data_IF_416662536496
#
_entry.id   IF_416662536496
#
_cell.length_a   1.000
_cell.length_b   1.000
_cell.length_c   1.000
_cell.angle_alpha   90.00
_cell.angle_beta   90.00
_cell.angle_gamma   90.00
#
_symmetry.space_group_name_H-M   'P 1'
#
loop_
_entity.id
_entity.type
_entity.pdbx_description
1 polymer ?
#
# COMPACT_ATOMS: atom_id res chain seq x y z
N UNK A 1 -0.54 92.00 -9.65
CA UNK A 1 -2.28 91.44 -9.85
C UNK A 1 -1.98 89.76 -10.78
N UNK A 2 -1.99 88.75 -9.56
CA UNK A 2 -2.30 87.28 -10.91
C UNK A 2 -0.69 86.76 -11.42
N UNK A 3 0.00 85.90 -11.24
CA UNK A 3 1.04 85.10 -11.60
C UNK A 3 2.14 83.99 -11.04
N UNK A 4 2.60 84.70 -9.90
CA UNK A 4 3.33 83.87 -9.01
C UNK A 4 2.44 82.76 -8.18
N UNK A 5 1.60 82.57 -8.32
CA UNK A 5 0.55 81.86 -7.26
C UNK A 5 0.33 80.23 -7.74
N UNK A 6 0.62 80.37 -9.37
CA UNK A 6 0.08 78.96 -9.86
C UNK A 6 0.90 78.00 -10.16
N UNK A 7 2.31 77.81 -9.57
CA UNK A 7 3.29 76.57 -10.15
C UNK A 7 3.93 76.27 -8.69
N UNK A 8 2.96 76.48 -7.41
CA UNK A 8 3.43 75.56 -6.45
C UNK A 8 2.50 74.54 -6.23
N UNK A 9 1.31 74.35 -7.12
CA UNK A 9 0.24 73.02 -6.46
C UNK A 9 0.17 72.00 -7.64
N UNK A 10 1.12 71.52 -8.11
CA UNK A 10 0.49 70.37 -9.38
C UNK A 10 2.34 69.03 -8.91
N UNK A 11 2.75 69.54 -8.20
CA UNK A 11 3.97 68.60 -7.58
C UNK A 11 3.49 67.55 -6.35
N UNK A 12 2.12 68.39 -6.01
CA UNK A 12 1.97 67.34 -4.80
C UNK A 12 1.43 65.92 -4.82
N UNK A 13 0.42 65.57 -6.18
CA UNK A 13 0.60 64.74 -6.44
C UNK A 13 0.71 63.52 -7.19
N UNK A 14 2.58 63.38 -6.84
CA UNK A 14 3.17 62.51 -7.53
C UNK A 14 4.10 61.61 -6.81
N UNK A 15 3.43 61.19 -5.38
CA UNK A 15 3.87 60.50 -4.32
C UNK A 15 4.11 59.08 -5.18
N UNK A 16 5.13 58.62 -6.05
CA UNK A 16 5.67 57.34 -6.02
C UNK A 16 5.14 56.68 -4.57
N UNK A 17 4.40 55.71 -5.16
CA UNK A 17 4.22 54.84 -4.13
C UNK A 17 5.18 53.66 -4.19
N UNK A 18 6.20 54.47 -3.26
CA UNK A 18 7.25 53.79 -3.18
C UNK A 18 7.01 52.80 -1.72
N UNK A 19 7.04 51.70 -1.95
CA UNK A 19 6.92 50.35 -0.36
C UNK A 19 8.08 50.77 0.31
N UNK A 20 8.06 51.13 1.14
CA UNK A 20 9.14 51.16 2.00
C UNK A 20 10.06 49.94 1.82
N UNK A 21 11.00 49.97 0.33
CA UNK A 21 12.38 48.96 0.62
C UNK A 21 13.31 49.82 0.81
N UNK A 22 13.80 49.98 2.78
CA UNK A 22 14.19 50.75 3.72
C UNK A 22 15.33 49.54 2.90
N UNK A 23 16.52 50.16 2.91
CA UNK A 23 17.86 49.10 2.41
C UNK A 23 18.35 48.30 3.82
N UNK A 24 18.06 47.03 3.77
CA UNK A 24 19.12 45.91 4.22
C UNK A 24 19.08 45.44 6.10
N UNK A 25 17.96 46.34 7.06
CA UNK A 25 18.06 46.41 7.79
C UNK A 25 16.65 44.99 8.69
N UNK A 26 17.26 44.04 8.85
CA UNK A 26 16.85 42.50 9.85
C UNK A 26 15.68 41.77 9.35
N UNK A 27 16.51 41.50 8.18
CA UNK A 27 15.26 39.80 8.14
C UNK A 27 16.44 39.01 7.22
N UNK A 28 17.74 39.04 6.13
CA UNK A 28 18.58 38.48 5.76
C UNK A 28 19.82 37.78 6.46
N UNK A 29 19.53 37.47 7.53
CA UNK A 29 20.69 36.33 8.01
C UNK A 29 20.09 35.75 9.71
N UNK A 30 19.91 34.29 9.58
CA UNK A 30 19.53 33.90 11.04
C UNK A 30 20.04 32.37 10.58
N UNK A 31 20.58 32.40 9.58
CA UNK A 31 21.10 29.67 9.86
C UNK A 31 22.59 30.59 9.73
N UNK A 32 23.46 31.05 9.14
CA UNK A 32 24.46 31.21 8.52
C UNK A 32 26.05 31.71 10.00
N UNK A 33 25.32 32.70 11.05
CA UNK A 33 25.84 33.47 12.16
C UNK A 33 26.07 32.73 12.97
N UNK A 34 25.51 31.87 13.22
CA UNK A 34 25.39 31.07 14.50
C UNK A 34 27.26 30.40 14.71
N UNK A 35 27.39 30.91 16.10
CA UNK A 35 28.54 30.69 16.52
C UNK A 35 29.32 29.31 16.82
N UNK A 36 30.87 29.68 16.25
CA UNK A 36 31.09 27.23 15.67
C UNK A 36 30.63 26.74 17.17
N UNK A 37 30.81 27.12 18.66
CA UNK A 37 30.32 25.96 19.43
C UNK A 37 29.39 25.88 19.17
N UNK A 38 28.20 26.33 18.87
CA UNK A 38 27.05 25.85 19.25
C UNK A 38 26.31 24.86 17.83
N UNK A 39 27.64 24.84 16.71
CA UNK A 39 27.00 23.83 15.43
C UNK A 39 27.78 22.64 15.87
N UNK A 40 27.33 21.47 15.28
CA UNK A 40 27.81 19.86 15.09
C UNK A 40 29.52 19.97 15.52
N UNK A 41 29.93 19.11 16.11
CA UNK A 41 31.51 18.95 16.17
C UNK A 41 31.70 17.47 15.96
N UNK A 42 32.74 17.21 15.65
CA UNK A 42 33.22 15.89 15.70
C UNK A 42 32.91 14.84 17.11
N UNK A 43 32.75 13.77 17.17
CA UNK A 43 32.40 12.88 18.53
C UNK A 43 33.33 13.24 19.70
N UNK A 44 32.41 12.99 20.91
CA UNK A 44 33.25 13.29 22.06
C UNK A 44 34.05 12.62 22.57
N UNK A 45 35.16 12.91 22.75
CA UNK A 45 36.01 10.97 23.22
C UNK A 45 36.14 11.18 25.39
N UNK A 46 35.92 12.53 25.94
CA UNK A 46 36.02 12.60 27.43
C UNK A 46 34.95 13.11 27.85
N UNK A 47 35.18 12.61 29.33
CA UNK A 47 33.50 12.85 29.57
C UNK A 47 33.02 14.71 30.28
N UNK A 48 34.44 15.61 30.01
CA UNK A 48 34.39 16.49 30.00
C UNK A 48 33.61 17.06 28.72
N UNK A 49 34.23 17.11 27.23
CA UNK A 49 33.90 17.09 26.39
C UNK A 49 31.76 16.39 25.96
N UNK A 50 31.85 15.45 26.73
CA UNK A 50 30.72 14.75 26.45
C UNK A 50 29.12 15.75 27.60
N UNK A 51 30.05 16.31 28.68
CA UNK A 51 29.15 17.46 29.44
C UNK A 51 29.16 18.87 28.59
N UNK A 52 30.03 18.97 28.16
CA UNK A 52 29.69 20.67 26.77
C UNK A 52 28.73 20.37 26.08
N UNK A 53 29.11 18.97 25.35
CA UNK A 53 28.28 19.13 24.31
C UNK A 53 26.64 18.63 24.65
N UNK A 54 26.36 17.96 25.93
CA UNK A 54 24.74 17.44 26.41
C UNK A 54 24.60 19.16 26.56
N UNK A 55 25.13 19.94 26.98
CA UNK A 55 25.31 21.65 27.38
C UNK A 55 24.45 22.00 26.18
N UNK A 56 25.26 22.11 25.17
CA UNK A 56 25.14 22.87 23.73
C UNK A 56 23.82 22.42 23.12
N UNK A 57 23.20 20.93 23.11
CA UNK A 57 22.24 20.40 22.89
C UNK A 57 20.91 20.88 23.95
N UNK A 58 21.33 21.81 25.22
CA UNK A 58 20.32 21.56 26.01
C UNK A 58 19.81 20.24 27.03
N UNK A 59 20.63 19.17 26.68
CA UNK A 59 20.21 17.68 27.47
C UNK A 59 21.16 17.89 29.14
N UNK A 60 20.66 16.69 29.49
CA UNK A 60 21.46 16.17 30.83
C UNK A 60 22.73 15.36 30.06
N UNK A 61 23.53 15.32 31.23
CA UNK A 61 24.91 14.53 30.76
C UNK A 61 24.44 12.95 30.92
N UNK A 62 22.92 12.17 31.29
CA UNK A 62 22.66 10.88 31.42
C UNK A 62 22.02 10.56 30.05
N UNK A 63 21.09 11.75 29.89
CA UNK A 63 20.52 11.44 28.54
C UNK A 63 21.31 11.48 27.69
N UNK A 64 22.08 12.40 27.21
CA UNK A 64 22.70 12.64 25.90
C UNK A 64 23.90 11.47 25.85
N UNK A 65 23.12 10.74 24.81
CA UNK A 65 23.78 9.05 24.30
C UNK A 65 24.41 9.68 22.66
N UNK A 66 25.48 9.74 22.75
CA UNK A 66 25.75 9.83 20.93
C UNK A 66 25.58 8.40 20.19
N UNK A 67 25.62 8.37 19.06
CA UNK A 67 25.77 7.42 18.03
C UNK A 67 27.60 7.03 17.80
N UNK A 68 27.25 5.32 17.58
CA UNK A 68 28.80 4.64 17.58
C UNK A 68 30.09 5.71 16.58
N UNK A 69 31.07 5.29 16.86
CA UNK A 69 31.96 6.65 16.03
C UNK A 69 32.10 5.13 15.02
N UNK A 70 31.57 4.85 13.95
CA UNK A 70 31.70 4.22 12.95
C UNK A 70 32.79 4.60 11.64
N UNK A 71 32.65 5.93 11.91
CA UNK A 71 33.24 7.03 10.12
C UNK A 71 32.34 7.09 9.28
N UNK A 72 30.80 6.73 10.05
CA UNK A 72 29.44 7.35 9.20
C UNK A 72 29.18 9.16 9.42
N UNK A 73 30.23 9.25 9.85
CA UNK A 73 29.94 11.33 10.42
C UNK A 73 28.66 11.71 10.81
N UNK A 74 28.26 10.95 12.24
CA UNK A 74 27.36 11.56 12.97
C UNK A 74 28.06 12.37 13.50
N UNK A 75 29.04 12.55 14.36
CA UNK A 75 29.97 13.13 15.14
C UNK A 75 29.15 13.70 16.51
N UNK A 76 29.25 14.29 17.35
CA UNK A 76 28.36 14.98 18.30
C UNK A 76 26.67 15.01 18.39
N UNK A 77 26.05 14.73 17.78
CA UNK A 77 24.89 14.79 17.57
C UNK A 77 24.10 13.86 18.34
N UNK A 78 23.10 13.97 19.33
CA UNK A 78 22.76 13.00 20.34
C UNK A 78 21.89 12.25 19.82
N UNK A 79 21.40 10.89 19.48
CA UNK A 79 21.06 10.14 19.40
C UNK A 79 19.78 9.91 20.51
N UNK A 80 18.67 10.54 19.84
CA UNK A 80 17.47 10.58 20.25
C UNK A 80 16.75 8.84 20.00
N UNK A 81 15.69 8.58 21.02
CA UNK A 81 14.89 7.46 20.68
C UNK A 81 14.03 7.47 19.50
N UNK A 82 14.17 6.41 18.52
CA UNK A 82 13.12 6.45 17.35
C UNK A 82 11.97 6.23 17.52
N UNK A 83 11.44 7.74 17.93
CA UNK A 83 9.51 7.55 18.03
C UNK A 83 9.13 8.94 17.48
N UNK A 84 7.90 8.43 16.39
CA UNK A 84 7.38 8.83 15.51
C UNK A 84 6.59 10.37 16.38
N UNK A 85 6.54 11.05 15.86
CA UNK A 85 5.84 12.68 16.32
C UNK A 85 4.40 12.00 16.52
N UNK A 86 3.90 10.93 15.82
CA UNK A 86 2.52 10.90 15.96
C UNK A 86 2.50 9.94 17.91
N UNK A 87 3.26 9.36 18.19
CA UNK A 87 3.51 9.44 19.57
C UNK A 87 2.95 10.59 20.59
N UNK A 88 3.85 11.34 20.37
CA UNK A 88 3.87 12.62 21.07
C UNK A 88 2.37 13.20 21.48
N UNK A 89 2.18 13.44 22.62
CA UNK A 89 0.73 13.71 23.42
C UNK A 89 0.16 14.91 22.36
N UNK A 90 -1.23 14.59 21.82
CA UNK A 90 -1.47 15.88 20.88
C UNK A 90 -2.11 17.01 21.89
N UNK A 91 -2.62 16.90 22.94
CA UNK A 91 -3.25 17.70 24.02
C UNK A 91 -2.30 18.50 24.39
N UNK A 92 -1.02 18.46 24.17
CA UNK A 92 -0.27 19.34 24.71
C UNK A 92 -0.04 20.43 23.69
N UNK A 93 0.07 21.81 24.28
CA UNK A 93 0.18 22.71 23.09
C UNK A 93 1.50 23.49 23.15
N UNK A 94 2.21 22.77 21.47
CA UNK A 94 3.47 22.53 21.11
C UNK A 94 3.79 24.15 20.41
N UNK A 95 4.69 24.53 20.95
CA UNK A 95 5.29 25.76 19.89
C UNK A 95 4.97 25.16 18.22
N UNK A 96 5.08 24.09 17.75
CA UNK A 96 5.25 23.85 16.51
C UNK A 96 4.08 22.63 16.40
N UNK A 97 2.70 22.87 16.30
CA UNK A 97 1.70 21.94 16.48
C UNK A 97 2.00 21.12 15.32
N UNK A 98 1.98 21.10 14.64
CA UNK A 98 1.91 20.48 12.96
C UNK A 98 3.70 19.20 13.36
N UNK A 99 4.26 19.71 14.13
CA UNK A 99 5.18 18.82 13.83
C UNK A 99 5.24 18.41 15.68
N UNK A 100 4.46 18.56 16.53
CA UNK A 100 4.27 18.40 17.76
C UNK A 100 6.24 18.22 18.38
N UNK A 101 6.83 19.84 18.74
CA UNK A 101 7.78 20.19 18.97
C UNK A 101 7.79 21.34 19.38
N UNK A 102 8.57 21.21 20.65
CA UNK A 102 9.24 22.47 21.33
C UNK A 102 10.29 23.45 20.71
N UNK A 103 10.63 24.60 21.08
CA UNK A 103 11.68 25.25 20.53
C UNK A 103 13.19 24.71 21.62
N UNK A 104 13.98 24.74 20.83
CA UNK A 104 15.14 24.43 21.38
C UNK A 104 15.38 23.03 22.15
N UNK A 105 14.88 22.20 22.50
CA UNK A 105 14.31 20.70 21.60
C UNK A 105 15.55 19.91 20.50
N UNK A 106 16.19 19.35 21.28
CA UNK A 106 17.63 18.78 20.18
C UNK A 106 15.85 17.82 19.40
N UNK A 107 16.65 17.83 17.61
CA UNK A 107 16.06 17.26 16.86
C UNK A 107 16.90 15.70 16.77
N UNK A 108 15.03 15.15 16.36
CA UNK A 108 15.90 13.56 16.12
C UNK A 108 16.92 13.19 14.99
N UNK A 109 17.76 12.60 14.31
CA UNK A 109 18.73 12.68 13.05
C UNK A 109 18.02 12.28 12.11
N UNK A 110 16.81 11.75 12.10
CA UNK A 110 15.97 11.16 10.88
C UNK A 110 15.14 11.68 11.20
N UNK A 111 14.81 13.30 11.15
CA UNK A 111 13.29 14.00 11.60
C UNK A 111 12.59 13.79 10.33
N UNK A 112 12.92 13.73 9.42
CA UNK A 112 12.10 13.65 7.80
C UNK A 112 11.52 12.47 7.72
N UNK A 113 12.08 11.66 8.27
CA UNK A 113 11.63 10.09 8.63
C UNK A 113 10.07 10.24 9.28
N UNK A 114 10.41 10.39 10.69
CA UNK A 114 9.17 10.87 11.63
C UNK A 114 8.75 11.58 11.59
N UNK A 115 8.37 12.23 11.01
CA UNK A 115 7.25 13.52 10.35
C UNK A 115 5.89 13.13 10.71
N UNK A 116 5.11 13.91 10.84
CA UNK A 116 3.41 13.10 11.02
C UNK A 116 2.67 12.45 9.66
N UNK A 117 3.34 13.06 8.74
CA UNK A 117 2.87 12.38 7.50
C UNK A 117 3.32 11.71 7.03
N UNK A 118 4.76 10.63 7.87
CA UNK A 118 5.32 9.69 6.88
C UNK A 118 5.42 8.64 7.96
N UNK A 119 6.45 8.08 8.83
CA UNK A 119 6.50 6.96 9.23
C UNK A 119 6.05 6.74 10.71
N UNK A 120 4.77 6.16 11.10
CA UNK A 120 4.11 5.88 12.11
C UNK A 120 5.27 4.61 13.21
N UNK A 121 5.54 4.96 14.55
CA UNK A 121 6.08 4.21 15.05
C UNK A 121 4.57 3.84 16.33
N UNK A 122 3.90 4.11 15.99
CA UNK A 122 3.03 4.08 17.25
C UNK A 122 1.83 2.78 17.99
N UNK A 123 2.30 2.15 18.90
CA UNK A 123 2.09 0.43 19.51
C UNK A 123 0.57 0.59 18.89
N UNK A 124 0.93 -0.92 17.54
CA UNK A 124 -0.67 -1.40 17.62
C UNK A 124 -0.98 -2.44 18.45
N UNK A 125 -2.55 -2.66 18.75
CA UNK A 125 -2.95 -3.50 19.15
C UNK A 125 -2.36 -4.90 18.88
N UNK A 126 -2.49 -5.63 18.08
CA UNK A 126 -1.61 -6.46 17.29
C UNK A 126 -0.18 -6.75 17.19
N UNK A 127 0.82 -7.52 17.66
CA UNK A 127 1.68 -7.32 17.61
C UNK A 127 2.25 -7.96 16.06
N UNK A 128 3.39 -7.09 15.32
CA UNK A 128 3.60 -6.95 14.20
C UNK A 128 3.98 -8.35 12.80
N UNK A 129 4.44 -9.50 14.08
CA UNK A 129 4.87 -10.61 13.56
C UNK A 129 3.17 -11.59 13.31
N UNK A 130 2.25 -11.17 13.88
CA UNK A 130 1.02 -11.58 13.83
C UNK A 130 0.34 -11.38 12.63
N UNK A 131 0.47 -10.32 12.33
CA UNK A 131 0.20 -8.85 11.41
C UNK A 131 0.47 -9.84 9.84
N UNK A 132 2.07 -10.10 9.97
CA UNK A 132 2.33 -10.72 8.31
C UNK A 132 2.09 -12.15 8.29
N UNK A 133 2.07 -12.83 9.72
CA UNK A 133 1.85 -14.31 9.30
C UNK A 133 0.26 -14.46 8.58
N UNK A 134 -0.72 -13.26 9.38
CA UNK A 134 -1.77 -13.68 8.56
C UNK A 134 -2.31 -12.68 7.62
N UNK A 135 -1.68 -11.96 7.24
CA UNK A 135 -0.99 -11.43 5.84
C UNK A 135 -0.48 -12.10 4.99
N UNK A 136 0.72 -13.26 4.91
CA UNK A 136 0.87 -13.76 3.86
C UNK A 136 0.48 -15.12 4.22
N UNK A 137 -0.66 -15.63 4.72
CA UNK A 137 -1.03 -16.60 5.30
C UNK A 137 -2.60 -16.64 4.19
N UNK A 138 -2.47 -15.54 4.04
CA UNK A 138 -4.69 -14.63 3.56
C UNK A 138 -3.89 -15.06 1.92
N UNK A 139 -2.81 -14.50 1.36
CA UNK A 139 -2.15 -14.32 0.37
C UNK A 139 -2.08 -15.96 -0.20
N UNK A 140 -1.57 -16.63 0.43
CA UNK A 140 -0.83 -18.11 0.11
C UNK A 140 -2.22 -19.08 -0.27
N UNK A 141 -3.14 -19.29 0.54
CA UNK A 141 -4.34 -19.56 0.33
C UNK A 141 -5.16 -18.84 -0.20
N UNK A 142 -5.21 -17.44 -0.96
CA UNK A 142 -5.68 -17.32 -1.92
C UNK A 142 -5.05 -17.92 -3.45
N UNK A 143 -3.76 -17.85 -3.41
CA UNK A 143 -3.10 -18.16 -4.29
C UNK A 143 -3.13 -19.75 -4.74
N UNK A 144 -3.24 -20.75 -3.65
CA UNK A 144 -3.38 -22.13 -3.84
C UNK A 144 -4.44 -22.65 -4.08
N UNK A 145 -5.96 -21.53 -3.69
CA UNK A 145 -6.75 -21.84 -3.94
C UNK A 145 -7.66 -21.44 -5.95
N UNK A 146 -6.85 -20.38 -6.10
CA UNK A 146 -6.73 -20.04 -7.76
C UNK A 146 -6.08 -21.17 -8.26
N UNK A 147 -4.84 -22.09 -8.01
CA UNK A 147 -4.31 -23.11 -8.60
C UNK A 147 -4.96 -24.23 -8.73
N UNK A 148 -5.66 -24.67 -7.56
CA UNK A 148 -7.01 -25.40 -7.22
C UNK A 148 -8.04 -25.16 -8.45
N UNK A 149 -8.66 -23.98 -8.64
CA UNK A 149 -9.42 -23.98 -9.26
C UNK A 149 -9.18 -24.03 -11.03
N UNK A 150 -7.68 -24.02 -11.21
CA UNK A 150 -7.14 -23.69 -12.98
C UNK A 150 -7.18 -25.57 -12.84
N UNK A 151 -6.75 -26.37 -11.88
CA UNK A 151 -6.83 -28.17 -12.02
C UNK A 151 -7.85 -28.47 -11.98
N UNK A 152 -9.25 -28.02 -11.23
CA UNK A 152 -10.21 -28.20 -11.01
C UNK A 152 -11.74 -26.96 -12.02
N UNK A 153 -11.72 -27.02 -12.98
CA UNK A 153 -12.52 -26.21 -13.68
C UNK A 153 -14.00 -26.65 -13.34
N UNK A 154 -14.65 -26.33 -12.94
CA UNK A 154 -16.67 -26.07 -12.78
C UNK A 154 -17.07 -25.16 -13.74
N UNK A 155 -17.86 -26.10 -14.21
CA UNK A 155 -18.24 -25.46 -15.51
C UNK A 155 -19.75 -25.53 -15.23
N UNK A 156 -20.40 -23.94 -15.10
CA UNK A 156 -21.61 -23.79 -15.50
C UNK A 156 -22.53 -24.23 -15.99
N UNK A 157 -23.63 -25.25 -15.37
CA UNK A 157 -24.87 -26.08 -16.35
C UNK A 157 -25.62 -24.68 -16.78
N UNK A 158 -25.24 -24.95 -18.79
CA UNK A 158 -26.51 -23.89 -18.98
C UNK A 158 -27.25 -24.97 -19.39
N UNK A 159 -28.80 -24.58 -18.62
CA UNK A 159 -29.61 -25.06 -19.27
C UNK A 159 -30.55 -24.19 -19.56
N UNK A 160 -30.90 -24.40 -20.84
CA UNK A 160 -31.99 -23.62 -21.69
C UNK A 160 -33.20 -23.80 -21.17
N UNK A 161 -33.78 -22.26 -20.46
CA UNK A 161 -34.86 -22.33 -20.43
C UNK A 161 -36.48 -22.82 -20.57
N UNK A 162 -35.90 -23.49 -21.31
CA UNK A 162 -37.12 -24.43 -23.15
C UNK A 162 -37.32 -25.69 -22.49
N UNK A 163 -36.15 -26.35 -21.95
CA UNK A 163 -36.18 -27.75 -20.96
C UNK A 163 -36.64 -27.87 -19.68
N UNK A 164 -36.87 -26.76 -18.96
CA UNK A 164 -37.49 -26.62 -17.71
C UNK A 164 -39.53 -26.91 -18.03
N UNK A 165 -39.59 -26.81 -18.70
CA UNK A 165 -41.34 -26.83 -18.94
C UNK A 165 -41.48 -27.68 -19.32
N UNK A 166 -40.99 -29.06 -19.97
CA UNK A 166 -41.15 -30.68 -20.60
C UNK A 166 -40.74 -31.55 -19.15
N UNK A 167 -39.80 -31.42 -18.50
CA UNK A 167 -39.46 -32.29 -17.58
C UNK A 167 -40.90 -31.99 -16.21
N UNK A 168 -41.05 -31.28 -15.57
CA UNK A 168 -42.09 -30.67 -14.77
C UNK A 168 -43.93 -31.14 -14.50
N UNK A 169 -43.99 -32.53 -15.92
CA UNK A 169 -45.18 -33.08 -15.78
C UNK A 169 -44.87 -34.13 -16.26
N UNK A 170 -43.93 -35.53 -15.30
CA UNK A 170 -45.06 -36.03 -14.54
C UNK A 170 -44.06 -36.54 -13.37
N UNK A 171 -44.04 -35.61 -12.17
CA UNK A 171 -43.53 -36.31 -11.06
C UNK A 171 -44.42 -36.06 -9.81
N UNK A 172 -45.90 -36.28 -10.09
CA UNK A 172 -46.89 -36.41 -8.96
C UNK A 172 -47.23 -37.79 -8.71
N UNK A 173 -46.38 -38.67 -8.41
CA UNK A 173 -46.75 -39.78 -7.60
C UNK A 173 -45.84 -40.69 -7.31
N UNK A 174 -46.62 -40.56 -5.63
CA UNK A 174 -46.01 -41.42 -4.81
C UNK A 174 -44.78 -41.39 -3.46
N UNK A 175 -45.05 -40.79 -2.23
CA UNK A 175 -43.99 -41.56 -1.31
C UNK A 175 -44.14 -42.87 -1.12
N UNK A 176 -43.08 -43.68 -0.55
CA UNK A 176 -42.97 -44.55 -0.10
C UNK A 176 -42.04 -45.53 0.00
N UNK A 177 -41.08 -46.37 1.21
CA UNK A 177 -39.93 -46.63 1.63
C UNK A 177 -38.85 -46.06 1.37
N UNK A 178 -38.79 -44.82 2.52
CA UNK A 178 -37.68 -44.29 3.38
C UNK A 178 -37.32 -45.70 4.51
N UNK A 179 -36.51 -46.82 4.35
CA UNK A 179 -35.69 -47.11 5.56
C UNK A 179 -35.67 -48.80 5.33
N UNK A 180 -33.76 -48.90 5.36
CA UNK A 180 -33.30 -49.86 5.89
C UNK A 180 -32.48 -50.41 4.63
N UNK A 181 -31.10 -49.91 4.35
CA UNK A 181 -30.43 -50.39 4.31
C UNK A 181 -28.88 -49.75 4.55
N UNK A 182 -28.06 -49.38 6.00
CA UNK A 182 -26.99 -49.30 6.09
C UNK A 182 -26.25 -49.90 7.54
N UNK A 183 -25.70 -50.86 7.37
CA UNK A 183 -24.23 -50.84 7.51
C UNK A 183 -23.53 -51.83 6.42
N UNK A 184 -23.01 -51.99 5.60
CA UNK A 184 -21.57 -52.72 5.40
C UNK A 184 -20.61 -52.03 4.13
N UNK A 185 -20.95 -50.78 4.11
CA UNK A 185 -19.71 -50.27 3.17
C UNK A 185 -18.84 -49.27 3.58
N UNK A 186 -17.67 -49.89 4.63
CA UNK A 186 -16.31 -49.19 5.25
C UNK A 186 -15.55 -49.80 4.68
N UNK A 187 -15.64 -50.80 3.74
CA UNK A 187 -13.45 -51.54 4.25
C UNK A 187 -13.18 -51.20 2.29
N UNK A 188 -14.25 -50.77 1.52
CA UNK A 188 -13.74 -50.66 -0.27
C UNK A 188 -13.74 -49.22 -0.88
N UNK A 189 -13.37 -48.36 0.17
CA UNK A 189 -13.85 -46.69 -0.19
C UNK A 189 -12.37 -46.06 -0.83
N UNK A 190 -11.22 -46.46 -0.41
CA UNK A 190 -10.17 -45.66 0.18
C UNK A 190 -9.15 -45.93 -1.36
N UNK A 191 -9.36 -46.84 -2.40
CA UNK A 191 -8.58 -47.10 -3.71
C UNK A 191 -9.33 -47.30 -4.86
N UNK A 192 -10.86 -47.17 -4.97
CA UNK A 192 -11.13 -47.18 -6.14
C UNK A 192 -12.06 -45.75 -6.06
N UNK A 193 -12.31 -44.95 -5.47
CA UNK A 193 -13.09 -43.92 -5.52
C UNK A 193 -11.92 -42.91 -6.09
N UNK A 194 -10.47 -42.85 -5.38
CA UNK A 194 -9.29 -41.97 -6.30
C UNK A 194 -9.33 -42.20 -7.61
N UNK A 195 -9.49 -43.63 -8.31
CA UNK A 195 -9.36 -44.21 -9.86
C UNK A 195 -11.19 -43.49 -10.47
N UNK A 196 -12.23 -43.55 -9.67
CA UNK A 196 -13.21 -43.22 -10.05
C UNK A 196 -14.00 -41.70 -9.94
N UNK A 197 -12.90 -40.93 -9.04
CA UNK A 197 -12.64 -39.30 -9.04
C UNK A 197 -11.56 -38.96 -10.01
N UNK A 198 -10.82 -40.02 -10.28
CA UNK A 198 -9.92 -39.33 -11.82
C UNK A 198 -10.77 -39.78 -12.92
N UNK A 199 -11.23 -40.65 -13.03
CA UNK A 199 -12.76 -40.88 -14.42
C UNK A 199 -13.33 -40.01 -14.72
N UNK A 200 -14.31 -39.71 -13.40
CA UNK A 200 -15.28 -38.44 -13.49
C UNK A 200 -14.77 -36.89 -13.59
N UNK A 201 -13.43 -37.16 -13.39
CA UNK A 201 -12.61 -35.83 -13.85
C UNK A 201 -12.59 -35.71 -15.58
N UNK A 202 -12.68 -36.31 -15.95
CA UNK A 202 -12.73 -36.47 -17.62
C UNK A 202 -14.23 -35.92 -18.15
N UNK A 203 -14.78 -36.55 -17.72
CA UNK A 203 -16.37 -36.46 -17.49
C UNK A 203 -17.14 -34.38 -17.34
N UNK A 204 -16.76 -34.04 -17.28
CA UNK A 204 -16.77 -32.36 -16.98
C UNK A 204 -16.55 -31.57 -17.56
N UNK A 205 -16.00 -31.82 -18.81
CA UNK A 205 -16.50 -30.97 -20.22
C UNK A 205 -17.98 -30.96 -19.86
N UNK A 206 -18.60 -29.69 -19.84
CA UNK A 206 -20.20 -29.01 -20.53
C UNK A 206 -20.33 -30.55 -21.15
N UNK A 207 -21.48 -30.79 -20.59
CA UNK A 207 -22.53 -31.91 -21.56
C UNK A 207 -22.69 -31.51 -22.86
N UNK A 208 -22.65 -30.39 -23.53
CA UNK A 208 -22.19 -29.99 -25.09
C UNK A 208 -20.97 -29.80 -25.24
N UNK A 209 -20.88 -30.66 -26.85
CA UNK A 209 -19.22 -30.97 -27.33
C UNK A 209 -19.09 -29.44 -27.41
N UNK A 210 -17.84 -29.22 -28.35
CA UNK A 210 -17.01 -27.75 -28.59
C UNK A 210 -18.24 -27.17 -29.33
N UNK A 211 -18.19 -25.92 -29.60
CA UNK A 211 -18.90 -24.72 -30.47
C UNK A 211 -18.40 -25.45 -31.94
N UNK A 212 -19.15 -25.55 -32.72
CA UNK A 212 -19.20 -25.52 -34.18
C UNK A 212 -19.01 -24.43 -35.13
N UNK A 213 -17.93 -24.51 -35.83
CA UNK A 213 -18.31 -23.10 -36.20
C UNK A 213 -17.91 -23.38 -38.64
N UNK A 214 -19.00 -22.89 -39.03
CA UNK A 214 -18.82 -22.77 -40.45
C UNK A 214 -17.74 -22.58 -41.39
N UNK A 215 -17.62 -22.70 -42.23
CA UNK A 215 -16.54 -22.59 -43.36
C UNK A 215 -14.59 -22.53 -42.52
N UNK A 216 -14.40 -24.31 -42.40
CA UNK A 216 -13.27 -24.18 -41.64
C UNK A 216 -12.88 -23.77 -40.35
N UNK A 217 -13.95 -23.30 -39.12
CA UNK A 217 -13.38 -22.51 -38.27
C UNK A 217 -12.92 -20.90 -38.77
N UNK A 218 -13.87 -20.50 -39.51
CA UNK A 218 -14.26 -18.88 -40.22
C UNK A 218 -12.48 -18.86 -40.10
N UNK A 219 -12.15 -19.72 -41.28
CA UNK A 219 -10.31 -19.43 -41.59
C UNK A 219 -10.00 -17.73 -41.85
N UNK A 220 -10.81 -17.34 -43.08
CA UNK A 220 -10.94 -16.43 -43.69
C UNK A 220 -11.00 -15.10 -42.53
N UNK A 221 -12.00 -15.46 -41.77
CA UNK A 221 -12.19 -14.05 -40.96
C UNK A 221 -11.13 -14.09 -39.62
N UNK A 222 -10.57 -15.07 -39.22
CA UNK A 222 -9.73 -15.16 -38.16
C UNK A 222 -8.04 -14.56 -38.66
N UNK A 223 -8.29 -13.93 -39.98
CA UNK A 223 -6.70 -13.23 -40.93
C UNK A 223 -5.73 -14.42 -40.76
N UNK A 224 -6.34 -15.08 -41.64
CA UNK A 224 -5.35 -16.54 -41.80
C UNK A 224 -4.87 -16.03 -43.43
N UNK A 225 -3.98 -16.53 -43.46
CA UNK A 225 -3.58 -16.39 -45.02
C UNK A 225 -4.30 -16.85 -46.25
N UNK A 226 -4.77 -16.13 -46.85
CA UNK A 226 -5.71 -16.91 -48.14
C UNK A 226 -4.87 -17.76 -49.52
N UNK A 227 -3.79 -17.86 -49.77
CA UNK A 227 -2.53 -19.04 -50.06
C UNK A 227 -2.60 -19.62 -49.86
N UNK A 228 -3.28 -20.70 -48.35
CA UNK A 228 -2.70 -21.67 -48.17
C UNK A 228 -4.39 -21.97 -47.82
N UNK A 229 -4.12 -23.37 -47.98
CA UNK A 229 -5.66 -24.09 -48.07
C UNK A 229 -5.65 -24.19 -47.02
N UNK A 230 -6.42 -24.05 -45.69
CA UNK A 230 -6.88 -24.96 -44.58
C UNK A 230 -7.30 -26.27 -44.72
N UNK A 231 -6.94 -27.15 -43.38
CA UNK A 231 -7.40 -28.49 -43.28
C UNK A 231 -9.28 -28.42 -43.44
N UNK A 232 -9.60 -29.55 -44.28
CA UNK A 232 -10.99 -29.41 -44.50
C UNK A 232 -11.61 -29.73 -43.22
N UNK A 233 -12.13 -29.30 -42.38
CA UNK A 233 -13.26 -29.20 -41.50
C UNK A 233 -14.68 -29.61 -41.40
N UNK A 234 -15.16 -30.46 -41.77
CA UNK A 234 -16.59 -30.95 -42.09
C UNK A 234 -17.59 -30.86 -40.87
N UNK A 235 -18.49 -30.60 -40.34
CA UNK A 235 -20.07 -30.43 -38.91
C UNK A 235 -20.58 -31.11 -39.72
N UNK A 236 -21.46 -32.34 -39.17
CA UNK A 236 -22.02 -32.94 -39.55
C UNK A 236 -23.56 -33.30 -38.51
N UNK A 237 -24.59 -33.35 -39.07
CA UNK A 237 -25.64 -33.16 -38.34
C UNK A 237 -25.94 -34.64 -37.37
N UNK A 238 -25.99 -34.32 -36.13
CA UNK A 238 -26.11 -35.48 -34.90
C UNK A 238 -27.38 -36.16 -34.62
#
# INVERSE_FOLDING_TARGET
>A
MASVVARGRLCALRRPFAWPLTPGDGSRRFASDLPKHLLPGSYPKTPQEQAAAAKKYNLTLEDYQTYADDGVGYGDYPKLPDQSSQEKNPWYEWDYPELRRNFGEPLHRNFDLFVRTRVDTSPTPVPWHIMKMYFWGFIGIMLVMGVVGEIFPVYQPVCDPCIILKLSIPAMLQPKVFQGLLPHIENLCTSDLLKTCLRLHSLKQQLTGPKQFPYNNLYLENRADPSIEPMSVKHYEI
#
